data_IF_548312961363
#
_entry.id   IF_548312961363
#
_cell.length_a   1.000
_cell.length_b   1.000
_cell.length_c   1.000
_cell.angle_alpha   90.00
_cell.angle_beta   90.00
_cell.angle_gamma   90.00
#
_symmetry.space_group_name_H-M   'P 1'
#
loop_
_entity.id
_entity.type
_entity.pdbx_description
1 polymer ?
#
# COMPACT_ATOMS: atom_id res chain seq x y z
N UNK A 1 -35.76 1.66 -2.21
CA UNK A 1 -34.70 1.89 -2.52
C UNK A 1 -33.14 1.20 -1.89
N UNK A 2 -32.03 0.61 -2.04
CA UNK A 2 -31.58 -0.16 -1.56
C UNK A 2 -30.79 1.47 -1.09
N UNK A 3 -30.30 1.69 0.54
CA UNK A 3 -29.36 2.55 0.90
C UNK A 3 -28.14 2.72 0.61
N UNK A 4 -27.91 4.00 -0.22
CA UNK A 4 -26.29 3.89 -0.47
C UNK A 4 -25.44 3.02 0.31
N UNK A 5 -24.06 2.76 -0.31
CA UNK A 5 -23.43 2.09 0.11
C UNK A 5 -22.54 2.90 1.27
N UNK A 6 -22.29 2.30 2.67
CA UNK A 6 -21.62 3.07 3.37
C UNK A 6 -21.19 2.01 4.33
N UNK A 7 -20.12 2.44 5.22
CA UNK A 7 -19.26 2.16 5.93
C UNK A 7 -20.50 2.21 7.42
N UNK A 8 -20.55 0.70 7.79
CA UNK A 8 -21.21 0.63 8.82
C UNK A 8 -20.43 1.04 10.85
N UNK A 9 -19.14 1.91 10.48
CA UNK A 9 -18.60 1.71 11.82
C UNK A 9 -17.70 2.89 11.30
N UNK A 10 -17.35 3.63 12.26
CA UNK A 10 -16.12 4.36 12.20
C UNK A 10 -14.69 3.65 12.33
N UNK A 11 -14.51 2.39 13.16
CA UNK A 11 -13.39 1.91 13.33
C UNK A 11 -13.57 0.78 12.39
N UNK A 12 -14.73 0.37 11.49
CA UNK A 12 -14.55 -0.09 10.20
C UNK A 12 -14.16 0.28 8.94
N UNK A 13 -14.23 1.92 8.61
CA UNK A 13 -13.63 2.72 7.91
C UNK A 13 -12.29 3.03 8.21
N UNK A 14 -11.82 3.12 9.51
CA UNK A 14 -10.01 3.06 9.84
C UNK A 14 -9.70 1.96 9.87
N UNK A 15 -9.80 0.50 9.89
CA UNK A 15 -9.54 -0.29 9.70
C UNK A 15 -9.22 -0.72 7.87
N UNK A 16 -10.35 -0.60 7.09
CA UNK A 16 -10.28 -0.85 5.94
C UNK A 16 -9.68 0.07 4.78
N UNK A 17 -9.32 1.62 5.41
CA UNK A 17 -8.27 2.72 5.36
C UNK A 17 -7.26 2.31 5.34
N UNK A 18 -6.41 1.59 6.66
CA UNK A 18 -5.56 1.35 7.38
C UNK A 18 -4.84 0.03 6.31
N UNK A 19 -5.82 -1.44 6.19
CA UNK A 19 -5.73 -2.29 5.43
C UNK A 19 -5.32 -1.57 3.92
N UNK A 20 -5.88 -0.90 3.58
CA UNK A 20 -5.33 -0.31 2.70
C UNK A 20 -4.14 0.13 2.11
N UNK A 21 -3.73 0.78 3.20
CA UNK A 21 -2.13 1.64 3.44
C UNK A 21 -1.04 0.50 3.68
N UNK A 22 -1.37 -0.52 5.05
CA UNK A 22 -0.90 -1.51 5.72
C UNK A 22 -0.64 -2.89 4.29
N UNK A 23 -0.28 -2.17 3.03
CA UNK A 23 0.18 -3.45 2.26
C UNK A 23 1.46 -4.05 2.19
N UNK A 24 1.99 -4.33 1.47
CA UNK A 24 3.76 -4.50 0.99
C UNK A 24 4.31 -3.75 0.88
N UNK A 25 3.76 -2.49 0.91
CA UNK A 25 4.10 -1.08 1.18
C UNK A 25 5.14 -0.73 2.77
N UNK A 26 3.82 -1.38 4.20
CA UNK A 26 4.56 -1.30 5.15
C UNK A 26 5.61 -2.46 5.44
N UNK A 27 5.35 -3.72 4.62
CA UNK A 27 5.56 -4.90 5.49
C UNK A 27 6.68 -5.49 4.22
N UNK A 28 7.11 -5.02 3.31
CA UNK A 28 8.12 -5.48 1.92
C UNK A 28 8.96 -4.71 1.80
N UNK A 29 8.26 -3.32 1.23
CA UNK A 29 8.56 -2.40 0.10
C UNK A 29 9.81 -1.66 1.85
N UNK A 30 9.19 -1.44 3.14
CA UNK A 30 9.76 -0.58 3.79
C UNK A 30 11.04 -1.28 4.48
N UNK A 31 11.03 -2.37 4.92
CA UNK A 31 12.25 -3.06 5.47
C UNK A 31 13.31 -3.10 4.51
N UNK A 32 12.99 -3.54 3.29
CA UNK A 32 14.14 -3.69 2.36
C UNK A 32 15.02 -2.05 2.28
N UNK A 33 13.51 -1.28 1.88
CA UNK A 33 14.45 -0.03 1.45
C UNK A 33 14.71 1.04 2.90
N UNK A 34 14.51 0.38 4.14
CA UNK A 34 15.07 0.80 5.16
C UNK A 34 16.68 0.26 5.04
N UNK A 35 16.74 -1.15 4.91
CA UNK A 35 18.04 -1.59 5.03
C UNK A 35 19.44 -1.16 3.78
N UNK A 36 18.63 -0.81 2.42
CA UNK A 36 19.76 -0.63 1.56
C UNK A 36 19.81 1.42 2.09
N UNK A 37 18.76 2.00 2.64
CA UNK A 37 19.31 3.65 3.09
C UNK A 37 19.56 3.73 4.64
N UNK A 38 20.46 2.96 5.24
CA UNK A 38 21.02 3.42 6.08
C UNK A 38 20.07 3.32 7.46
N UNK A 39 19.19 2.70 7.41
CA UNK A 39 18.25 2.08 8.89
C UNK A 39 17.35 3.33 9.05
N UNK A 40 18.49 3.60 10.62
CA UNK A 40 17.43 3.86 11.56
C UNK A 40 17.23 5.88 10.80
N UNK A 41 18.05 6.24 10.05
CA UNK A 41 18.24 7.54 9.53
C UNK A 41 16.91 7.81 8.01
N UNK A 42 17.01 6.47 7.30
CA UNK A 42 15.82 6.69 6.41
C UNK A 42 14.09 6.23 7.39
N UNK A 43 14.56 5.83 8.57
CA UNK A 43 13.12 5.70 9.34
C UNK A 43 12.83 6.40 9.77
N UNK A 44 13.49 7.12 10.18
CA UNK A 44 13.03 9.03 10.98
C UNK A 44 12.96 9.77 10.17
N UNK A 45 13.19 10.12 8.34
CA UNK A 45 13.38 10.51 7.52
C UNK A 45 11.29 10.28 7.08
N UNK A 46 11.66 9.07 7.12
CA UNK A 46 10.17 8.36 6.43
C UNK A 46 9.12 8.74 7.31
N UNK A 47 9.45 8.27 8.68
CA UNK A 47 8.73 9.07 9.57
C UNK A 47 8.39 10.42 9.72
N UNK A 48 8.98 11.61 9.74
CA UNK A 48 9.26 13.02 8.78
C UNK A 48 7.71 13.34 8.12
N UNK A 49 8.09 12.66 6.81
CA UNK A 49 8.13 13.35 5.88
C UNK A 49 6.38 12.53 5.59
N UNK A 50 5.89 11.51 6.09
CA UNK A 50 4.80 10.78 6.34
C UNK A 50 3.54 12.02 6.64
N UNK A 51 4.59 12.53 8.45
CA UNK A 51 3.11 13.38 9.02
C UNK A 51 3.29 14.61 8.15
N UNK A 52 4.34 15.13 7.97
CA UNK A 52 4.36 16.55 7.10
C UNK A 52 4.24 16.58 5.67
N UNK A 53 3.86 15.77 5.10
CA UNK A 53 3.42 15.77 3.47
C UNK A 53 2.49 14.83 3.02
N UNK A 54 2.75 13.30 3.27
CA UNK A 54 2.06 12.32 3.04
C UNK A 54 0.16 12.41 3.84
N UNK A 55 0.58 12.72 4.95
CA UNK A 55 -0.47 13.27 5.95
C UNK A 55 -1.60 14.36 5.07
N UNK A 56 -1.13 15.44 5.21
CA UNK A 56 -1.97 16.21 4.10
C UNK A 56 -2.58 16.40 2.88
N UNK A 57 -1.62 15.30 1.81
CA UNK A 57 -1.89 14.65 0.69
C UNK A 57 -3.38 13.45 1.02
N UNK A 58 -3.20 12.68 2.02
CA UNK A 58 -4.29 11.98 2.71
C UNK A 58 -5.48 12.59 2.65
N UNK A 59 -5.74 13.72 3.94
CA UNK A 59 -6.75 13.79 4.22
C UNK A 59 -7.02 15.03 3.46
N UNK A 60 -6.32 15.44 2.21
CA UNK A 60 -6.77 16.60 0.36
C UNK A 60 -7.97 15.20 -0.17
N UNK A 61 -7.63 14.21 0.05
CA UNK A 61 -8.39 12.99 -1.16
C UNK A 61 -9.31 12.52 -0.11
N UNK A 62 -9.45 12.83 1.46
CA UNK A 62 -10.49 12.18 2.18
C UNK A 62 -11.33 13.65 1.95
N UNK A 63 -10.73 14.54 1.94
CA UNK A 63 -11.95 16.12 1.94
C UNK A 63 -12.57 15.97 0.31
N UNK A 64 -11.92 15.23 -0.83
CA UNK A 64 -11.94 15.13 -2.39
C UNK A 64 -13.64 13.99 -2.02
N UNK A 65 -13.59 12.86 -1.42
CA UNK A 65 -14.09 11.93 -1.45
C UNK A 65 -15.79 11.92 -0.36
N UNK A 66 -15.45 12.77 0.68
CA UNK A 66 -16.43 13.07 1.63
C UNK A 66 -17.27 13.85 0.85
N UNK A 67 -16.58 15.18 0.30
CA UNK A 67 -17.47 16.12 0.46
C UNK A 67 -18.47 15.62 -1.08
N UNK A 68 -17.78 15.26 -1.73
CA UNK A 68 -18.51 14.82 -3.00
C UNK A 68 -19.00 13.87 -3.00
N UNK A 69 -19.10 12.60 -1.94
CA UNK A 69 -19.92 11.60 -1.45
C UNK A 69 -20.15 10.70 -2.90
N UNK A 70 -19.08 11.02 -4.09
CA UNK A 70 -19.20 10.18 -5.32
C UNK A 70 -17.62 9.63 -5.50
N UNK A 71 -17.80 8.23 -6.46
CA UNK A 71 -16.61 7.87 -6.99
C UNK A 71 -15.90 8.76 -6.88
N UNK A 72 -14.13 8.12 -7.61
CA UNK A 72 -13.20 9.00 -7.91
C UNK A 72 -13.22 10.25 -9.09
N UNK A 73 -13.97 9.55 -9.96
CA UNK A 73 -13.82 10.75 -11.33
C UNK A 73 -15.95 11.31 -11.30
N UNK A 74 -16.38 10.90 -10.80
CA UNK A 74 -17.59 11.82 -10.74
C UNK A 74 -17.06 13.13 -9.01
N UNK A 75 -16.51 12.34 -8.65
CA UNK A 75 -15.40 13.55 -7.25
C UNK A 75 -15.39 14.68 -7.91
N UNK A 76 -14.37 14.94 -8.73
CA UNK A 76 -13.92 16.03 -9.23
C UNK A 76 -15.24 16.39 -10.40
N UNK A 77 -15.95 16.00 -11.16
CA UNK A 77 -17.10 16.52 -11.97
C UNK A 77 -17.78 17.33 -11.31
N UNK A 78 -18.26 17.01 -9.84
CA UNK A 78 -19.08 17.91 -8.77
C UNK A 78 -18.76 18.65 -8.44
N UNK A 79 -17.12 19.08 -8.11
CA UNK A 79 -16.38 19.70 -7.27
C UNK A 79 -15.81 20.74 -8.22
N UNK A 80 -15.63 20.52 -9.76
CA UNK A 80 -15.24 21.56 -10.75
C UNK A 80 -15.59 20.93 -11.53
N UNK A 81 -17.19 21.66 -12.04
CA UNK A 81 -17.82 21.00 -13.62
C UNK A 81 -17.28 21.73 -14.88
N UNK A 82 -17.70 21.22 -15.67
CA UNK A 82 -16.90 21.60 -16.56
C UNK A 82 -15.38 22.06 -17.21
N UNK A 83 -14.67 21.14 -16.11
CA UNK A 83 -13.11 21.32 -16.02
C UNK A 83 -12.59 19.98 -16.72
N UNK A 84 -11.07 20.06 -16.69
CA UNK A 84 -10.02 19.02 -17.20
C UNK A 84 -9.83 18.24 -15.63
N UNK A 85 -10.34 18.56 -14.26
CA UNK A 85 -10.01 17.68 -12.98
C UNK A 85 -10.83 16.50 -12.87
N UNK A 86 -11.48 16.18 -13.57
CA UNK A 86 -11.85 14.47 -13.56
C UNK A 86 -10.71 13.66 -14.34
N UNK A 87 -9.94 14.09 -15.46
CA UNK A 87 -8.98 13.15 -15.10
C UNK A 87 -7.94 12.44 -14.01
N UNK A 88 -8.06 13.76 -12.80
CA UNK A 88 -7.28 12.61 -12.41
C UNK A 88 -7.98 11.59 -11.98
N UNK A 89 -9.25 12.10 -11.36
CA UNK A 89 -9.60 10.54 -11.05
C UNK A 89 -9.89 9.20 -11.60
N UNK A 90 -9.95 9.80 -13.34
CA UNK A 90 -9.27 8.45 -14.26
C UNK A 90 -7.94 8.17 -13.98
N UNK A 91 -7.05 9.02 -14.11
CA UNK A 91 -5.83 8.21 -13.76
C UNK A 91 -5.89 7.54 -12.43
N UNK A 92 -6.30 7.65 -11.82
CA UNK A 92 -6.58 7.11 -10.34
C UNK A 92 -6.98 5.60 -10.47
N UNK A 93 -8.26 5.52 -11.17
CA UNK A 93 -9.17 4.42 -11.59
C UNK A 93 -8.00 3.21 -12.02
N UNK A 94 -7.88 4.11 -13.28
CA UNK A 94 -6.62 3.59 -13.76
C UNK A 94 -5.31 3.14 -13.60
N UNK A 95 -4.56 4.16 -12.86
CA UNK A 95 -3.48 3.30 -11.80
C UNK A 95 -3.83 1.99 -10.91
N UNK A 96 -5.44 1.72 -10.80
CA UNK A 96 -5.60 0.79 -9.67
C UNK A 96 -5.74 -0.51 -10.44
N UNK A 97 -6.60 -0.21 -11.62
CA UNK A 97 -6.33 -1.38 -12.94
C UNK A 97 -4.99 -1.91 -12.83
N UNK A 98 -4.36 -0.96 -13.09
CA UNK A 98 -3.13 -1.75 -13.71
C UNK A 98 -2.18 -2.27 -12.47
N UNK A 99 -1.90 -0.92 -11.70
CA UNK A 99 -1.66 -1.79 -10.04
C UNK A 99 -2.11 -3.06 -9.25
N UNK A 100 -3.07 -3.42 -9.67
CA UNK A 100 -3.91 -4.75 -9.20
C UNK A 100 -3.51 -5.56 -10.22
N UNK A 101 -3.41 -5.44 -11.42
CA UNK A 101 -2.69 -6.41 -12.54
C UNK A 101 -1.46 -7.35 -11.78
N UNK A 102 -0.32 -6.55 -12.06
CA UNK A 102 0.83 -6.71 -11.68
C UNK A 102 1.25 -7.10 -9.79
N UNK A 103 0.45 -6.84 -9.07
CA UNK A 103 0.13 -6.52 -7.57
C UNK A 103 -0.60 -7.97 -7.44
N UNK A 104 -1.22 -8.62 -8.25
CA UNK A 104 -1.95 -9.70 -7.93
C UNK A 104 -1.02 -10.69 -8.04
N UNK A 105 0.20 -10.75 -9.08
CA UNK A 105 1.19 -11.53 -9.36
C UNK A 105 1.98 -11.99 -8.35
N UNK A 106 1.89 -11.04 -7.07
CA UNK A 106 3.40 -11.07 -5.87
C UNK A 106 2.42 -11.56 -4.76
N UNK A 107 1.23 -11.21 -4.91
CA UNK A 107 -0.06 -11.51 -4.25
C UNK A 107 -0.53 -13.21 -4.18
N UNK A 108 -0.23 -13.53 -5.43
CA UNK A 108 -0.05 -15.11 -5.76
C UNK A 108 1.44 -16.01 -5.01
N UNK A 109 2.45 -15.40 -5.78
CA UNK A 109 4.02 -15.37 -4.83
C UNK A 109 3.82 -16.06 -3.42
N UNK A 110 3.07 -14.64 -2.71
CA UNK A 110 2.69 -15.14 -1.08
C UNK A 110 1.82 -16.20 -0.96
N UNK A 111 0.94 -16.64 -1.72
CA UNK A 111 0.01 -17.59 -1.38
C UNK A 111 0.35 -19.10 -1.67
N UNK A 112 1.62 -18.92 -2.91
CA UNK A 112 2.69 -20.12 -3.21
C UNK A 112 3.55 -20.41 -1.92
N UNK A 113 3.95 -19.38 -1.82
CA UNK A 113 4.66 -19.89 -0.18
C UNK A 113 4.23 -19.91 0.97
N UNK A 114 2.97 -19.53 1.20
CA UNK A 114 1.37 -20.18 2.10
C UNK A 114 1.96 -21.98 1.66
N UNK A 115 1.58 -22.31 0.65
CA UNK A 115 1.51 -23.58 0.37
C UNK A 115 2.94 -24.24 0.88
N UNK A 116 4.46 -23.80 0.33
CA UNK A 116 5.41 -24.12 0.88
C UNK A 116 5.71 -24.32 2.02
N UNK A 117 5.20 -23.11 3.05
CA UNK A 117 5.44 -23.67 4.43
C UNK A 117 4.19 -24.50 5.53
N UNK A 118 2.93 -24.96 4.50
CA UNK A 118 1.93 -26.09 5.34
C UNK A 118 2.60 -27.26 4.50
N UNK A 119 3.28 -27.64 3.36
CA UNK A 119 3.89 -29.01 3.17
C UNK A 119 4.94 -29.33 3.71
N UNK A 120 5.65 -28.39 4.25
CA UNK A 120 7.17 -28.79 4.71
C UNK A 120 8.21 -28.74 3.70
N UNK A 121 7.55 -28.62 2.23
CA UNK A 121 8.72 -28.47 1.34
C UNK A 121 9.90 -27.03 1.24
N UNK A 122 9.16 -26.50 2.20
CA UNK A 122 10.32 -25.10 2.33
C UNK A 122 11.52 -25.69 3.73
N UNK A 123 11.08 -26.92 3.88
CA UNK A 123 12.87 -27.32 4.53
C UNK A 123 13.49 -28.33 4.12
N UNK A 124 12.71 -28.81 2.67
CA UNK A 124 13.69 -29.86 1.72
C UNK A 124 14.10 -28.63 0.81
N UNK A 125 14.38 -27.29 1.05
CA UNK A 125 15.08 -26.87 -0.36
C UNK A 125 16.09 -26.10 0.28
N UNK A 126 17.35 -26.41 0.36
CA UNK A 126 18.34 -25.90 0.24
C UNK A 126 19.18 -24.18 -0.02
N UNK A 127 18.89 -23.94 -1.15
CA UNK A 127 18.80 -23.20 -2.20
C UNK A 127 17.25 -22.19 -1.86
N UNK A 128 16.90 -21.05 -1.46
CA UNK A 128 16.09 -20.55 -1.38
C UNK A 128 15.99 -19.13 -2.50
N UNK A 129 17.03 -18.81 -3.36
CA UNK A 129 17.11 -17.93 -4.35
C UNK A 129 16.24 -18.90 -5.44
N UNK A 130 17.17 -20.50 -5.57
CA UNK A 130 16.74 -21.30 -6.44
C UNK A 130 15.00 -21.45 -6.26
N UNK A 131 14.66 -21.58 -5.53
CA UNK A 131 13.10 -21.64 -4.67
C UNK A 131 12.39 -20.93 -5.19
N UNK A 132 12.95 -19.27 -4.84
CA UNK A 132 12.51 -18.07 -5.62
C UNK A 132 12.14 -17.84 -7.09
N UNK A 133 13.35 -18.43 -7.50
CA UNK A 133 13.62 -18.18 -9.57
C UNK A 133 12.60 -19.22 -9.93
N UNK A 134 11.84 -20.34 -9.19
CA UNK A 134 11.53 -21.01 -9.97
C UNK A 134 10.11 -21.33 -9.75
N UNK A 135 9.90 -20.59 -8.71
CA UNK A 135 8.61 -19.91 -8.05
C UNK A 135 7.83 -18.54 -9.18
N UNK A 136 8.52 -18.02 -9.41
CA UNK A 136 8.77 -16.88 -10.19
C UNK A 136 8.36 -16.95 -11.89
N UNK A 137 9.17 -18.11 -12.36
CA UNK A 137 9.33 -18.50 -13.93
C UNK A 137 9.02 -19.41 -14.35
N UNK A 138 7.94 -19.95 -13.09
CA UNK A 138 6.78 -21.16 -14.05
C UNK A 138 5.64 -20.38 -14.29
N UNK A 139 5.23 -20.90 -15.44
CA UNK A 139 3.90 -19.75 -15.79
C UNK A 139 2.68 -20.20 -15.49
N UNK A 140 2.83 -21.46 -15.54
CA UNK A 140 1.27 -22.22 -14.89
C UNK A 140 1.15 -21.92 -13.68
N UNK A 141 2.38 -22.24 -12.40
CA UNK A 141 1.81 -21.70 -11.18
C UNK A 141 1.75 -20.40 -10.89
N UNK A 142 2.64 -19.12 -11.66
CA UNK A 142 2.57 -17.86 -11.68
C UNK A 142 1.31 -17.79 -11.93
N UNK A 143 0.72 -17.85 -13.20
CA UNK A 143 -0.48 -17.78 -13.04
C UNK A 143 -1.71 -18.08 -12.45
N UNK A 144 -2.08 -19.32 -11.83
CA UNK A 144 -2.68 -20.24 -10.90
C UNK A 144 -2.73 -19.25 -9.85
N UNK A 145 -1.40 -19.13 -9.11
CA UNK A 145 -1.82 -18.61 -7.95
C UNK A 145 -2.13 -16.89 -8.37
N UNK A 146 -2.18 -16.05 -9.45
CA UNK A 146 -2.19 -15.00 -9.13
C UNK A 146 -3.92 -15.02 -9.32
N UNK A 147 -4.34 -16.00 -10.26
CA UNK A 147 -5.92 -16.26 -10.44
C UNK A 147 -6.44 -16.77 -8.87
N UNK A 148 -5.90 -17.66 -8.26
CA UNK A 148 -6.49 -17.95 -6.71
C UNK A 148 -6.23 -16.31 -6.31
N UNK A 149 -5.14 -15.32 -5.96
CA UNK A 149 -5.77 -14.57 -5.23
C UNK A 149 -6.82 -13.60 -6.10
N UNK A 150 -6.81 -13.27 -6.86
CA UNK A 150 -7.87 -12.29 -7.44
C UNK A 150 -9.29 -12.90 -7.41
N UNK A 151 -9.30 -14.47 -7.42
CA UNK A 151 -10.39 -14.80 -7.15
C UNK A 151 -10.91 -14.35 -5.47
N UNK A 152 -10.22 -14.76 -4.57
CA UNK A 152 -10.06 -14.14 -3.00
C UNK A 152 -10.51 -12.51 -3.03
N UNK A 153 -10.11 -11.83 -3.92
CA UNK A 153 -10.15 -10.26 -4.17
C UNK A 153 -11.61 -10.47 -4.52
N UNK A 154 -11.95 -10.89 -5.36
CA UNK A 154 -13.19 -10.32 -6.20
C UNK A 154 -14.51 -11.07 -5.41
N UNK A 155 -14.10 -12.10 -4.45
CA UNK A 155 -15.26 -12.67 -4.17
C UNK A 155 -15.40 -11.94 -2.43
N UNK A 156 -14.71 -10.98 -1.94
CA UNK A 156 -14.58 -10.27 -0.95
C UNK A 156 -15.48 -8.79 -1.45
N UNK A 157 -15.04 -8.44 -2.66
CA UNK A 157 -14.87 -7.32 -3.38
C UNK A 157 -16.60 -6.94 -3.66
N UNK A 158 -16.98 -8.20 -4.24
CA UNK A 158 -18.45 -8.36 -4.62
C UNK A 158 -19.71 -7.68 -3.75
N UNK A 159 -19.27 -8.49 -2.47
CA UNK A 159 -20.39 -8.31 -1.63
C UNK A 159 -20.39 -6.84 -0.77
N UNK A 160 -19.67 -5.76 -1.34
CA UNK A 160 -19.72 -4.33 -1.11
C UNK A 160 -19.06 -3.87 -0.10
N UNK A 161 -19.24 -2.60 0.49
CA UNK A 161 -18.41 -2.21 1.21
C UNK A 161 -18.16 -2.73 2.49
N UNK A 162 -19.77 -2.96 3.31
CA UNK A 162 -20.00 -3.33 4.72
C UNK A 162 -19.60 -4.30 4.68
N UNK A 163 -20.75 -5.25 3.93
CA UNK A 163 -20.41 -6.68 4.31
C UNK A 163 -19.49 -7.55 3.59
N UNK A 164 -18.62 -7.02 2.60
CA UNK A 164 -17.71 -7.65 2.18
C UNK A 164 -16.48 -7.13 2.72
N UNK A 165 -15.43 -5.96 2.20
CA UNK A 165 -14.47 -4.92 2.52
C UNK A 165 -14.95 -4.64 3.74
N UNK A 166 -15.42 -4.30 4.81
CA UNK A 166 -15.55 -3.72 6.23
C UNK A 166 -15.45 -4.74 7.09
N UNK A 167 -16.21 -6.39 7.03
CA UNK A 167 -16.42 -7.28 7.38
C UNK A 167 -14.87 -8.06 7.07
N UNK A 168 -13.87 -8.20 6.33
CA UNK A 168 -12.94 -8.87 5.71
C UNK A 168 -11.98 -7.99 6.71
N UNK A 169 -12.01 -7.03 7.11
CA UNK A 169 -10.78 -5.75 7.12
C UNK A 169 -10.84 -5.85 8.89
N UNK A 170 -12.42 -6.24 9.39
CA UNK A 170 -12.32 -6.53 11.27
C UNK A 170 -11.60 -7.63 11.81
N UNK A 171 -11.51 -8.22 10.55
CA UNK A 171 -10.69 -10.10 11.27
C UNK A 171 -8.98 -9.72 10.80
N UNK A 172 -9.10 -9.35 9.77
CA UNK A 172 -7.89 -9.25 8.96
C UNK A 172 -7.17 -8.51 9.67
N UNK A 173 -7.01 -7.20 10.19
CA UNK A 173 -6.46 -6.05 10.60
C UNK A 173 -5.79 -6.43 12.41
N UNK A 174 -7.03 -6.71 12.91
CA UNK A 174 -6.24 -7.23 14.07
C UNK A 174 -5.49 -8.32 14.38
N UNK A 175 -6.00 -9.52 13.52
CA UNK A 175 -5.26 -10.44 13.30
C UNK A 175 -3.78 -10.31 12.86
N UNK A 176 -3.40 -9.50 11.59
CA UNK A 176 -2.51 -8.79 11.26
C UNK A 176 -1.42 -8.62 12.36
N UNK A 177 -1.99 -7.85 12.93
CA UNK A 177 -1.35 -7.08 14.46
C UNK A 177 -0.96 -7.92 15.50
N UNK A 178 -1.79 -8.60 15.72
CA UNK A 178 -1.68 -9.78 16.49
C UNK A 178 -0.31 -10.77 15.85
N UNK A 179 -0.18 -10.86 15.22
CA UNK A 179 0.58 -12.02 14.13
C UNK A 179 2.00 -11.04 14.33
N UNK A 180 2.29 -9.70 13.43
CA UNK A 180 3.34 -9.23 13.89
C UNK A 180 3.79 -9.00 15.33
N UNK A 181 3.24 -8.70 15.90
CA UNK A 181 3.61 -8.92 17.69
C UNK A 181 4.35 -10.37 18.25
N UNK A 182 3.79 -10.97 17.83
CA UNK A 182 4.35 -12.56 18.34
C UNK A 182 5.87 -12.49 17.16
N UNK A 183 5.47 -12.49 16.09
CA UNK A 183 6.65 -12.60 15.31
C UNK A 183 7.95 -11.43 16.15
N UNK A 184 7.52 -10.17 16.35
CA UNK A 184 8.66 -9.54 17.10
C UNK A 184 9.38 -9.68 17.98
N UNK A 185 8.29 -10.25 19.19
CA UNK A 185 8.56 -10.61 20.57
C UNK A 185 9.88 -12.03 19.99
N UNK A 186 9.58 -12.88 19.06
CA UNK A 186 9.96 -13.98 18.86
C UNK A 186 11.95 -13.16 17.98
N UNK A 187 11.58 -12.38 17.40
CA UNK A 187 12.60 -12.08 16.92
C UNK A 187 13.79 -11.23 18.12
N UNK A 188 12.96 -10.37 18.81
CA UNK A 188 13.68 -9.67 19.94
C UNK A 188 14.57 -10.60 20.67
N UNK A 189 14.28 -11.76 20.87
CA UNK A 189 14.58 -13.01 21.59
C UNK A 189 15.93 -13.75 21.04
N UNK A 190 15.97 -13.60 19.95
CA UNK A 190 17.17 -14.15 19.52
C UNK A 190 18.72 -13.05 19.49
N UNK A 191 19.50 -14.29 19.50
CA UNK A 191 21.09 -13.37 20.09
C UNK A 191 21.50 -12.99 19.09
N UNK A 192 21.81 -11.71 19.63
CA UNK A 192 22.53 -10.61 18.29
C UNK A 192 21.19 -9.75 17.63
N UNK A 193 20.24 -9.77 18.29
CA UNK A 193 19.31 -8.94 17.86
C UNK A 193 19.23 -7.27 18.07
N UNK A 194 20.17 -6.95 19.46
CA UNK A 194 20.15 -5.63 19.60
C UNK A 194 20.77 -5.17 18.72
N UNK A 195 22.11 -5.79 17.35
CA UNK A 195 22.57 -4.82 16.33
C UNK A 195 21.42 -4.63 15.31
N UNK A 196 20.40 -5.83 14.84
CA UNK A 196 19.37 -5.16 14.14
C UNK A 196 18.59 -3.84 15.09
N UNK A 197 18.34 -4.14 16.19
CA UNK A 197 17.58 -2.78 17.04
C UNK A 197 18.72 -1.86 16.59
N UNK A 198 19.79 -1.73 17.00
CA UNK A 198 20.31 -0.66 16.79
C UNK A 198 20.49 -0.42 15.26
N UNK A 199 20.58 -1.48 14.20
CA UNK A 199 20.17 -0.38 12.89
C UNK A 199 18.69 0.36 12.42
N UNK A 200 17.47 -0.38 13.31
CA UNK A 200 16.45 0.27 13.25
C UNK A 200 16.26 1.52 14.03
N UNK A 201 17.11 1.85 15.30
CA UNK A 201 16.22 2.92 15.85
C UNK A 201 17.44 3.51 16.31
N UNK A 202 18.75 3.61 15.83
CA UNK A 202 19.75 4.57 16.32
C UNK A 202 20.58 4.80 14.99
N UNK A 203 20.40 6.18 14.81
CA UNK A 203 21.37 6.89 13.56
C UNK A 203 22.33 6.73 13.13
N UNK A 204 22.67 6.27 12.12
CA UNK A 204 24.45 6.70 11.29
C UNK A 204 24.02 7.75 10.85
N UNK A 205 24.39 9.30 11.23
CA UNK A 205 24.13 10.37 9.98
C UNK A 205 25.19 10.10 8.89
N UNK A 206 25.90 9.41 9.07
CA UNK A 206 26.82 9.40 7.72
C UNK A 206 26.25 8.88 6.71
N UNK A 207 25.04 8.62 6.99
CA UNK A 207 23.63 7.65 5.44
C UNK A 207 22.74 8.93 5.35
N UNK A 208 23.01 9.99 6.21
CA UNK A 208 21.96 11.46 5.64
C UNK A 208 22.49 12.01 4.55
N UNK A 209 22.04 11.27 3.49
CA UNK A 209 21.91 11.86 1.70
C UNK A 209 20.71 12.38 1.60
N UNK A 210 20.61 13.69 0.50
CA UNK A 210 19.69 13.87 -0.54
C UNK A 210 19.12 12.77 -0.87
N UNK A 211 19.60 11.62 -1.40
CA UNK A 211 18.84 10.24 -1.90
C UNK A 211 18.19 9.67 -1.04
N UNK A 212 18.67 9.49 0.35
CA UNK A 212 17.77 8.77 1.31
C UNK A 212 16.82 9.56 1.95
N UNK A 213 16.50 10.99 1.49
CA UNK A 213 15.39 11.70 1.70
C UNK A 213 14.64 11.70 0.78
N UNK A 214 14.95 11.40 -0.40
CA UNK A 214 14.16 11.18 -1.50
C UNK A 214 13.26 10.07 -1.42
N UNK A 215 14.26 9.02 -1.33
CA UNK A 215 13.81 7.24 -1.20
C UNK A 215 12.86 7.63 0.11
N UNK A 216 12.91 8.14 1.02
CA UNK A 216 11.80 8.23 2.49
C UNK A 216 10.77 8.60 2.15
N UNK A 217 11.42 10.14 1.08
CA UNK A 217 9.47 10.62 0.96
C UNK A 217 8.84 10.09 -0.48
N UNK A 218 9.40 9.51 -1.29
CA UNK A 218 8.66 8.46 -2.05
C UNK A 218 8.30 7.58 -1.01
N UNK A 219 8.78 6.35 -0.34
CA UNK A 219 8.21 5.90 -0.06
C UNK A 219 7.19 6.54 1.12
N UNK A 220 6.87 7.55 1.90
CA UNK A 220 5.98 7.83 2.56
C UNK A 220 4.91 7.85 1.64
N UNK A 221 4.86 8.19 0.21
CA UNK A 221 3.66 8.16 -0.93
C UNK A 221 2.87 6.87 -0.85
N UNK A 222 3.95 6.07 -1.19
CA UNK A 222 3.77 4.31 -1.34
C UNK A 222 3.19 3.68 -0.09
N UNK A 223 3.30 4.35 1.35
CA UNK A 223 3.07 3.50 2.54
C UNK A 223 1.49 4.69 2.76
N UNK A 224 0.92 5.39 2.17
CA UNK A 224 -0.75 6.30 2.67
C UNK A 224 -1.46 5.64 1.23
N UNK A 225 -1.24 5.02 0.41
CA UNK A 225 -1.73 4.28 -1.10
C UNK A 225 -2.05 5.86 -1.44
N UNK A 226 -1.30 6.86 -1.59
CA UNK A 226 -1.25 8.41 -2.19
C UNK A 226 -1.82 8.19 -3.69
N UNK A 227 -2.94 9.01 -4.71
CA UNK A 227 -2.18 9.12 -5.55
C UNK A 227 -2.99 8.49 -6.58
N UNK A 228 -3.57 7.02 -6.04
CA UNK A 228 -4.16 6.13 -6.78
C UNK A 228 -5.71 6.36 -6.42
N UNK A 229 -5.93 7.01 -5.99
CA UNK A 229 -7.88 7.61 -5.76
C UNK A 229 -8.17 6.68 -4.59
N UNK A 230 -7.39 5.73 -3.97
CA UNK A 230 -8.23 4.96 -3.35
C UNK A 230 -9.03 5.11 -1.99
N UNK A 231 -8.48 6.42 -1.34
CA UNK A 231 -8.87 6.95 -0.34
C UNK A 231 -9.95 8.45 -0.75
N UNK A 232 -9.45 8.43 -1.77
CA UNK A 232 -10.83 9.52 -1.99
C UNK A 232 -12.18 8.52 -2.54
N UNK A 233 -11.98 7.44 -2.71
CA UNK A 233 -13.37 6.38 -3.27
C UNK A 233 -13.64 5.74 -1.59
N UNK A 234 -12.73 5.61 -0.76
CA UNK A 234 -13.25 5.00 0.60
C UNK A 234 -13.93 6.26 1.84
N UNK A 235 -12.96 7.32 0.96
CA UNK A 235 -13.91 8.58 1.99
C UNK A 235 -15.05 9.04 1.31
N UNK A 236 -15.43 8.83 0.02
CA UNK A 236 -17.56 8.88 -0.58
C UNK A 236 -18.00 8.41 0.44
N UNK A 237 -17.87 6.96 0.79
CA UNK A 237 -18.79 5.98 1.19
C UNK A 237 -18.73 6.99 3.15
N UNK A 238 -17.92 7.81 3.84
CA UNK A 238 -18.24 8.54 4.82
C UNK A 238 -19.62 9.20 4.95
N UNK A 239 -19.90 9.19 6.75
CA UNK A 239 -20.58 10.27 7.05
C UNK A 239 -20.01 11.42 7.20
N UNK A 240 -20.78 12.65 7.07
CA UNK A 240 -20.42 14.17 6.72
C UNK A 240 -19.73 14.09 8.35
N UNK A 241 -20.19 13.70 9.59
CA UNK A 241 -20.28 13.95 11.01
C UNK A 241 -18.55 13.21 11.35
N UNK A 242 -18.27 12.47 10.26
CA UNK A 242 -16.85 11.60 11.20
C UNK A 242 -15.77 12.40 10.82
N UNK A 243 -14.87 12.98 12.18
CA UNK A 243 -13.49 13.73 11.84
C UNK A 243 -12.34 13.18 11.11
N UNK A 244 -11.99 13.74 9.86
CA UNK A 244 -11.33 13.67 9.06
C UNK A 244 -10.15 13.52 9.51
N UNK A 245 -9.63 14.45 10.51
CA UNK A 245 -8.27 14.93 11.10
C UNK A 245 -7.39 13.45 11.99
N UNK A 246 -9.07 13.09 12.80
CA UNK A 246 -8.73 11.87 13.53
C UNK A 246 -8.97 10.30 13.04
N UNK A 247 -9.03 10.27 11.50
CA UNK A 247 -9.26 9.15 10.51
C UNK A 247 -8.50 9.11 10.09
N UNK A 248 -7.62 10.16 9.67
CA UNK A 248 -6.35 10.44 8.86
C UNK A 248 -5.04 9.92 9.47
N UNK A 249 -5.09 10.59 10.95
CA UNK A 249 -4.66 10.31 11.85
C UNK A 249 -4.44 9.13 12.08
N UNK A 250 -5.35 8.50 12.74
CA UNK A 250 -5.14 6.88 13.24
C UNK A 250 -4.96 6.09 12.19
N UNK A 251 -5.14 6.34 10.71
CA UNK A 251 -4.43 5.22 9.85
C UNK A 251 -2.89 5.46 9.59
N UNK A 252 -2.52 6.80 9.74
CA UNK A 252 -1.13 6.94 9.40
C UNK A 252 -0.09 6.14 10.12
N UNK A 253 -0.94 6.59 12.15
CA UNK A 253 -0.32 5.90 13.06
C UNK A 253 0.33 4.10 13.29
N UNK A 254 -1.36 4.06 12.63
CA UNK A 254 -1.08 2.17 12.58
C UNK A 254 -0.57 1.88 11.25
N UNK A 255 -0.06 2.57 9.82
CA UNK A 255 0.84 2.20 9.32
C UNK A 255 2.25 2.43 9.73
N UNK A 256 2.36 3.13 10.13
CA UNK A 256 3.72 4.07 10.87
C UNK A 256 4.02 2.76 11.83
N UNK A 257 3.11 2.07 12.99
CA UNK A 257 3.21 1.44 13.76
C UNK A 257 3.52 -0.05 13.24
N UNK A 258 3.06 -0.26 12.10
CA UNK A 258 2.88 -1.75 11.30
C UNK A 258 4.64 -1.87 10.54
N UNK A 259 4.60 -0.31 10.18
CA UNK A 259 6.05 -0.44 9.11
C UNK A 259 6.98 -0.53 10.64
N UNK A 260 7.14 -0.21 11.48
CA UNK A 260 7.75 -0.06 12.62
C UNK A 260 8.24 -1.49 12.89
N UNK A 261 7.11 -2.47 13.21
CA UNK A 261 7.03 -3.79 13.83
C UNK A 261 7.62 -4.54 13.06
N UNK A 262 7.19 -4.64 11.32
CA UNK A 262 8.28 -5.19 10.33
C UNK A 262 9.67 -5.49 10.97
N UNK A 263 10.36 -3.83 10.77
CA UNK A 263 11.54 -3.40 10.56
C UNK A 263 12.34 -4.23 11.98
N UNK A 264 10.84 -4.31 13.19
CA UNK A 264 11.52 -5.01 14.82
C UNK A 264 11.63 -6.64 14.44
N UNK A 265 10.73 -7.30 13.08
CA UNK A 265 10.50 -8.11 12.98
C UNK A 265 11.68 -8.73 12.02
N UNK A 266 12.02 -8.27 11.41
CA UNK A 266 13.04 -7.97 10.28
C UNK A 266 14.79 -8.09 10.67
N UNK A 267 14.60 -7.46 10.82
CA UNK A 267 16.15 -6.86 10.81
C UNK A 267 16.92 -7.39 12.27
N UNK A 268 16.42 -7.85 13.35
CA UNK A 268 16.77 -8.06 14.73
C UNK A 268 17.54 -10.05 13.74
N UNK A 269 16.31 -10.86 13.36
CA UNK A 269 16.82 -11.86 12.77
C UNK A 269 17.28 -11.68 11.62
N UNK A 270 17.33 -10.90 10.75
CA UNK A 270 18.63 -10.79 9.58
C UNK A 270 19.86 -10.47 10.08
N UNK A 271 19.90 -9.89 11.37
CA UNK A 271 21.35 -9.43 11.71
C UNK A 271 22.09 -10.40 12.65
N UNK A 272 20.88 -11.22 13.19
CA UNK A 272 21.47 -12.44 14.27
C UNK A 272 21.51 -13.42 13.69
N UNK A 273 21.49 -13.99 12.15
CA UNK A 273 22.24 -14.71 11.51
C UNK A 273 23.16 -14.49 10.40
N UNK A 274 23.67 -13.15 10.44
CA UNK A 274 24.39 -12.35 9.39
C UNK A 274 24.53 -12.25 7.74
N UNK A 275 22.99 -11.89 8.02
CA UNK A 275 22.44 -11.79 6.57
C UNK A 275 22.82 -10.37 5.99
N UNK A 276 22.85 -9.96 5.09
CA UNK A 276 22.57 -8.36 4.36
C UNK A 276 20.74 -8.09 4.54
N UNK A 277 20.43 -7.20 5.16
CA UNK A 277 19.48 -6.25 5.04
C UNK A 277 18.84 -6.29 3.68
N UNK A 278 19.64 -5.62 2.63
CA UNK A 278 19.44 -4.98 1.46
C UNK A 278 19.14 -5.60 0.54
N UNK A 279 19.09 -6.93 0.23
CA UNK A 279 18.31 -7.78 -0.65
C UNK A 279 17.19 -7.33 -1.34
N UNK A 280 16.15 -6.40 -1.79
CA UNK A 280 15.55 -6.19 -2.19
C UNK A 280 14.11 -6.96 -2.52
N UNK A 281 13.08 -7.15 -3.40
CA UNK A 281 12.25 -7.79 -3.16
C UNK A 281 13.06 -9.60 -2.88
N UNK A 282 14.16 -9.51 -3.05
CA UNK A 282 14.19 -11.02 -2.35
C UNK A 282 14.63 -11.53 -0.59
N UNK A 283 14.17 -10.15 -0.13
CA UNK A 283 14.18 -10.43 1.67
C UNK A 283 12.91 -10.92 2.12
N UNK A 284 11.72 -10.96 1.45
CA UNK A 284 10.87 -12.00 1.91
C UNK A 284 10.83 -13.07 1.49
N UNK A 285 11.51 -13.52 0.15
CA UNK A 285 11.50 -14.47 -0.59
C UNK A 285 12.67 -15.68 -0.28
N UNK A 286 13.50 -14.88 0.00
CA UNK A 286 15.14 -15.59 0.07
C UNK A 286 15.75 -15.67 1.32
N UNK A 287 15.44 -14.39 1.77
CA UNK A 287 16.36 -14.17 3.62
C UNK A 287 15.50 -14.70 4.22
N UNK A 288 13.83 -14.10 4.43
CA UNK A 288 13.29 -14.67 5.71
C UNK A 288 13.62 -15.82 5.36
N UNK A 289 12.72 -17.01 4.42
CA UNK A 289 12.52 -18.15 4.54
C UNK A 289 14.13 -18.97 5.11
N UNK A 290 14.84 -18.31 4.89
CA UNK A 290 16.21 -19.09 5.59
C UNK A 290 16.90 -18.67 6.72
N UNK A 291 16.25 -17.62 7.06
CA UNK A 291 16.35 -17.04 8.39
C UNK A 291 15.46 -17.55 9.55
N UNK A 292 14.46 -18.24 8.98
CA UNK A 292 12.81 -19.16 9.67
C UNK A 292 13.40 -20.46 10.03
N UNK A 293 13.83 -20.63 9.10
CA UNK A 293 14.36 -22.19 8.88
C UNK A 293 15.60 -22.66 9.81
N UNK A 294 16.37 -21.62 10.72
CA UNK A 294 17.56 -21.59 11.60
C UNK A 294 16.83 -21.49 12.62
N UNK A 295 15.52 -21.15 13.13
CA UNK A 295 14.85 -21.13 14.23
C UNK A 295 13.96 -22.29 14.45
N UNK A 296 14.05 -22.56 15.76
CA UNK A 296 13.14 -23.44 16.70
C UNK A 296 11.50 -22.95 16.16
N UNK A 297 10.86 -24.13 15.77
CA UNK A 297 9.66 -23.90 15.28
C UNK A 297 9.72 -23.30 13.52
N UNK A 298 10.72 -22.90 13.43
CA UNK A 298 10.78 -22.00 12.22
C UNK A 298 9.37 -22.57 10.80
N UNK A 299 9.44 -23.33 10.88
CA UNK A 299 8.18 -23.44 9.43
C UNK A 299 6.72 -23.14 10.16
N UNK A 300 6.27 -23.10 11.40
CA UNK A 300 5.43 -22.59 11.87
C UNK A 300 5.46 -20.88 11.96
N UNK A 301 6.65 -20.26 12.40
CA UNK A 301 6.89 -19.21 12.75
C UNK A 301 7.05 -18.48 10.79
N UNK A 302 6.82 -19.32 10.16
CA UNK A 302 7.11 -18.90 8.42
C UNK A 302 5.93 -18.80 8.00
N UNK A 303 5.44 -20.03 8.24
CA UNK A 303 3.58 -19.85 7.83
C UNK A 303 2.80 -18.89 8.32
N UNK A 304 3.27 -18.82 9.54
CA UNK A 304 2.54 -17.18 10.67
C UNK A 304 2.49 -16.28 9.79
N UNK A 305 4.26 -16.13 9.24
CA UNK A 305 4.67 -14.64 8.76
C UNK A 305 3.92 -14.93 7.26
N UNK A 306 4.23 -15.88 6.69
CA UNK A 306 3.31 -15.46 5.33
C UNK A 306 1.67 -15.14 5.41
N UNK A 307 1.19 -15.79 6.25
CA UNK A 307 -0.23 -15.39 6.48
C UNK A 307 -0.70 -13.98 6.65
N UNK A 308 0.78 -13.66 7.40
CA UNK A 308 0.21 -12.14 7.63
C UNK A 308 0.35 -11.16 6.84
N UNK A 309 1.24 -11.40 5.85
CA UNK A 309 1.61 -10.97 4.50
C UNK A 309 0.36 -11.67 3.48
N UNK A 310 -0.66 -12.38 3.72
CA UNK A 310 -1.63 -12.13 2.83
C UNK A 310 -2.88 -11.73 2.90
N UNK A 311 -2.56 -11.79 4.43
CA UNK A 311 -4.01 -10.28 4.75
C UNK A 311 -3.29 -9.36 4.76
N UNK A 312 -2.14 -8.73 4.81
CA UNK A 312 -1.64 -7.48 3.95
C UNK A 312 -1.86 -7.09 2.98
N UNK A 313 -1.59 -7.95 1.76
CA UNK A 313 -1.94 -7.77 0.47
C UNK A 313 -3.26 -8.18 -0.13
N UNK A 314 -4.18 -8.85 0.42
CA UNK A 314 -5.48 -8.65 0.20
C UNK A 314 -6.26 -7.71 0.69
N UNK A 315 -5.75 -7.05 1.89
CA UNK A 315 -6.58 -5.75 2.35
C UNK A 315 -6.44 -4.72 1.21
N UNK A 316 -5.38 -4.58 1.04
CA UNK A 316 -4.75 -3.85 -0.18
C UNK A 316 -5.24 -3.98 -1.74
N UNK A 317 -5.47 -5.04 -2.46
CA UNK A 317 -5.89 -5.82 -3.44
C UNK A 317 -7.66 -4.44 -3.26
N UNK A 318 -8.24 -5.29 -2.00
CA UNK A 318 -9.96 -4.91 -1.73
C UNK A 318 -9.87 -3.35 -2.48
N UNK A 319 -9.02 -2.19 -2.09
CA UNK A 319 -9.15 -1.25 -2.13
C UNK A 319 -9.04 -0.36 -3.41
N UNK A 320 -7.77 -1.30 -3.92
CA UNK A 320 -7.66 -1.12 -5.63
C UNK A 320 -8.78 -1.55 -6.00
N UNK A 321 -9.20 -3.02 -6.13
CA UNK A 321 -10.77 -3.36 -6.70
C UNK A 321 -11.66 -2.23 -6.69
N UNK A 322 -12.39 -2.38 -5.00
CA UNK A 322 -13.20 -1.41 -4.92
C UNK A 322 -13.18 0.26 -5.85
N UNK A 323 -11.64 0.63 -5.94
CA UNK A 323 -11.72 2.20 -6.93
C UNK A 323 -12.73 1.71 -8.36
N UNK A 324 -12.02 0.80 -8.53
CA UNK A 324 -12.28 0.45 -10.12
C UNK A 324 -13.64 0.51 -10.63
N UNK A 325 -14.48 -0.76 -9.59
CA UNK A 325 -15.66 -1.02 -9.33
C UNK A 325 -16.27 0.29 -8.99
N UNK A 326 -16.73 0.94 -8.14
CA UNK A 326 -16.99 2.06 -7.90
C UNK A 326 -16.85 3.29 -8.84
N UNK A 327 -16.23 3.28 -9.75
CA UNK A 327 -16.27 4.18 -10.93
C UNK A 327 -17.02 3.73 -11.86
N UNK A 328 -17.08 2.02 -12.30
CA UNK A 328 -17.64 1.44 -12.70
C UNK A 328 -19.12 1.53 -13.14
N UNK A 329 -19.24 1.00 -11.48
CA UNK A 329 -20.91 0.93 -11.51
C UNK A 329 -21.60 2.03 -10.97
N UNK A 330 -20.83 3.35 -10.61
CA UNK A 330 -21.26 4.79 -10.19
C UNK A 330 -22.19 4.25 -8.86
N UNK A 331 -23.46 5.02 -9.21
CA UNK A 331 -24.17 4.42 -7.98
C UNK A 331 -25.26 2.72 -8.04
N UNK A 332 -25.10 2.46 -9.27
CA UNK A 332 -26.19 1.29 -9.44
C UNK A 332 -25.30 0.27 -8.58
N UNK A 333 -25.62 0.03 -7.21
CA UNK A 333 -25.09 -1.40 -6.70
C UNK A 333 -25.81 -2.34 -7.15
N UNK A 334 -26.82 -2.49 -8.45
CA UNK A 334 -27.86 -4.03 -9.00
C UNK A 334 -26.40 -4.07 -9.85
N UNK A 335 -25.49 -3.47 -10.12
CA UNK A 335 -24.38 -4.17 -11.58
C UNK A 335 -23.33 -4.45 -10.53
N UNK A 336 -23.08 -4.71 -9.18
CA UNK A 336 -22.05 -4.55 -8.19
C UNK A 336 -21.04 -5.56 -8.39
N UNK A 337 -21.87 -6.97 -8.72
CA UNK A 337 -21.73 -8.60 -8.27
C UNK A 337 -21.37 -8.81 -9.83
N UNK A 338 -21.84 -8.43 -10.94
CA UNK A 338 -21.38 -8.53 -12.25
C UNK A 338 -20.38 -7.95 -12.95
N UNK A 339 -20.07 -6.34 -11.81
CA UNK A 339 -19.03 -5.91 -12.97
C UNK A 339 -17.90 -6.16 -11.95
N UNK A 340 -17.98 -6.59 -10.84
CA UNK A 340 -16.73 -7.15 -9.89
C UNK A 340 -15.72 -8.01 -10.70
N UNK A 341 -16.55 -9.44 -11.51
CA UNK A 341 -16.75 -10.61 -11.75
C UNK A 341 -15.64 -10.17 -13.08
N UNK A 342 -16.67 -9.15 -13.87
CA UNK A 342 -16.76 -8.88 -15.29
C UNK A 342 -14.72 -7.96 -14.90
N UNK A 343 -14.36 -7.02 -14.54
CA UNK A 343 -13.38 -6.16 -14.00
C UNK A 343 -12.03 -6.95 -13.46
N UNK A 344 -12.13 -7.87 -12.40
CA UNK A 344 -11.65 -8.74 -11.39
C UNK A 344 -10.82 -9.86 -12.97
N UNK A 345 -11.79 -10.21 -13.58
CA UNK A 345 -10.97 -11.46 -14.80
C UNK A 345 -9.97 -10.32 -15.73
N UNK A 346 -10.94 -9.38 -16.16
CA UNK A 346 -10.08 -8.68 -17.00
C UNK A 346 -8.55 -7.90 -16.08
N UNK A 347 -8.25 -7.31 -14.92
CA UNK A 347 -7.59 -7.16 -14.39
C UNK A 347 -6.79 -8.85 -14.71
N UNK A 348 -6.74 -9.99 -14.43
CA UNK A 348 -6.49 -11.28 -14.13
C UNK A 348 -5.76 -11.19 -15.25
N UNK A 349 -6.54 -11.27 -16.39
CA UNK A 349 -6.24 -11.33 -18.15
C UNK A 349 -4.95 -10.61 -18.38
N UNK A 350 -4.97 -8.87 -17.94
CA UNK A 350 -3.51 -7.86 -18.22
C UNK A 350 -2.75 -8.08 -17.39
N UNK A 351 -2.99 -9.18 -15.96
CA UNK A 351 -1.94 -9.59 -15.39
C UNK A 351 -1.44 -10.38 -15.64
N UNK A 352 -1.71 -11.55 -16.86
CA UNK A 352 -0.83 -12.87 -17.38
C UNK A 352 0.66 -12.36 -17.78
N UNK A 353 0.98 -11.03 -18.59
CA UNK A 353 1.92 -11.00 -19.20
C UNK A 353 2.71 -10.59 -17.92
N UNK A 354 2.16 -9.79 -16.76
CA UNK A 354 3.65 -9.39 -15.66
C UNK A 354 3.70 -10.94 -15.22
N UNK A 355 2.88 -11.58 -14.99
CA UNK A 355 3.23 -13.50 -14.17
C UNK A 355 4.28 -13.72 -14.93
N UNK A 356 4.42 -13.79 -16.10
CA UNK A 356 5.30 -14.49 -17.30
C UNK A 356 6.84 -13.11 -17.31
N UNK A 357 6.68 -12.68 -17.06
CA UNK A 357 7.59 -11.38 -17.25
C UNK A 357 8.89 -11.47 -16.69
N UNK A 358 9.18 -12.72 -15.64
CA UNK A 358 10.05 -13.75 -15.07
C UNK A 358 10.72 -15.10 -15.86
N UNK A 359 9.58 -15.57 -16.23
CA UNK A 359 10.16 -16.58 -17.18
C UNK A 359 9.55 -16.82 -18.66
N UNK A 360 8.54 -17.19 -19.33
CA UNK A 360 8.68 -17.07 -20.91
C UNK A 360 8.98 -15.88 -21.60
N UNK A 361 8.55 -14.20 -20.90
CA UNK A 361 8.78 -13.15 -21.34
C UNK A 361 9.65 -12.34 -20.49
N UNK A 362 11.07 -13.55 -20.23
CA UNK A 362 12.35 -12.52 -19.38
C UNK A 362 13.02 -11.82 -20.27
N UNK A 363 13.02 -12.26 -21.72
CA UNK A 363 13.79 -11.96 -22.50
C UNK A 363 13.19 -10.62 -23.28
N UNK A 364 11.83 -10.51 -23.26
CA UNK A 364 10.56 -9.36 -23.70
C UNK A 364 10.45 -8.11 -23.00
N UNK A 365 11.93 -7.51 -23.31
CA UNK A 365 11.98 -6.22 -22.73
C UNK A 365 11.16 -4.64 -23.42
N UNK A 366 10.81 -3.87 -22.89
CA UNK A 366 10.36 -2.46 -23.43
C UNK A 366 11.30 -1.63 -22.67
N UNK A 367 12.05 -0.70 -22.83
CA UNK A 367 12.62 0.33 -22.69
C UNK A 367 13.92 -0.16 -21.66
N UNK A 368 14.26 -1.33 -21.92
CA UNK A 368 15.02 -2.69 -21.14
C UNK A 368 14.51 -2.75 -19.68
N UNK A 369 13.31 -1.98 -19.17
CA UNK A 369 11.80 -2.94 -18.69
C UNK A 369 11.82 -4.33 -19.25
N UNK A 370 11.48 -5.12 -17.59
CA UNK A 370 10.17 -6.58 -18.28
C UNK A 370 8.89 -5.41 -18.64
N UNK A 371 7.40 -6.59 -18.50
CA UNK A 371 6.30 -5.53 -18.24
C UNK A 371 5.65 -5.41 -17.05
N UNK A 372 6.26 -6.47 -16.19
CA UNK A 372 6.37 -5.95 -14.75
C UNK A 372 7.11 -4.96 -14.13
N UNK A 373 7.88 -5.11 -14.11
CA UNK A 373 8.80 -4.00 -14.18
C UNK A 373 8.43 -2.17 -14.66
N UNK A 374 8.19 -2.37 -16.03
CA UNK A 374 7.71 -1.20 -16.65
C UNK A 374 6.13 -0.54 -15.97
N UNK A 375 5.16 -1.64 -15.69
CA UNK A 375 3.64 -1.01 -14.88
C UNK A 375 3.93 -0.60 -13.41
N UNK A 376 5.11 -1.15 -12.92
CA UNK A 376 5.74 -0.83 -11.54
C UNK A 376 6.38 0.26 -11.46
N UNK A 377 7.04 0.58 -12.86
CA UNK A 377 7.80 2.12 -12.87
C UNK A 377 6.83 3.14 -13.41
N UNK A 378 5.54 3.05 -14.19
CA UNK A 378 4.82 3.46 -14.70
C UNK A 378 3.55 4.20 -13.54
N UNK A 379 3.32 3.02 -12.59
CA UNK A 379 2.40 3.21 -11.96
C UNK A 379 2.92 4.76 -10.53
N UNK A 380 4.35 3.74 -10.00
CA UNK A 380 4.96 3.93 -8.75
C UNK A 380 5.79 5.52 -9.30
N UNK A 381 6.54 5.56 -10.09
CA UNK A 381 6.80 6.46 -10.20
C UNK A 381 6.59 7.57 -11.37
N UNK A 382 5.19 7.46 -12.04
CA UNK A 382 4.83 8.38 -12.72
C UNK A 382 3.66 9.30 -12.40
N UNK A 383 2.70 7.95 -12.16
CA UNK A 383 1.56 7.82 -12.13
C UNK A 383 1.07 8.88 -10.51
N UNK A 384 1.38 8.00 -9.56
CA UNK A 384 1.11 8.18 -8.06
C UNK A 384 1.65 9.60 -7.59
N UNK A 385 2.78 10.02 -8.24
CA UNK A 385 3.21 11.44 -7.70
C UNK A 385 2.54 12.25 -8.70
N UNK A 386 2.51 12.40 -10.22
CA UNK A 386 1.41 12.94 -10.72
C UNK A 386 0.34 13.56 -10.23
N UNK A 387 -0.82 12.09 -9.48
CA UNK A 387 -1.54 12.30 -9.35
C UNK A 387 -1.97 13.05 -7.88
N UNK A 388 -0.92 13.06 -7.47
CA UNK A 388 -0.83 13.40 -5.81
C UNK A 388 -1.13 14.95 -6.00
N UNK A 389 0.31 15.18 -6.34
CA UNK A 389 0.28 16.70 -6.84
C UNK A 389 -0.57 17.27 -7.48
N UNK A 390 -1.33 16.59 -8.29
CA UNK A 390 -2.63 17.37 -8.90
C UNK A 390 -3.83 17.34 -7.80
N UNK A 391 -4.03 16.59 -7.07
CA UNK A 391 -4.55 16.74 -5.93
C UNK A 391 -3.80 17.69 -4.69
N UNK A 392 -3.14 17.96 -4.55
CA UNK A 392 -3.06 18.99 -3.78
C UNK A 392 -2.90 20.52 -3.99
N UNK A 393 -2.36 20.00 -5.64
CA UNK A 393 -3.06 21.51 -6.52
C UNK A 393 -4.48 21.83 -6.71
N UNK A 394 -5.21 20.46 -6.46
CA UNK A 394 -6.64 21.16 -6.44
C UNK A 394 -6.58 21.29 -5.29
N UNK A 395 -6.95 20.65 -4.27
CA UNK A 395 -7.57 21.72 -2.66
C UNK A 395 -6.82 22.48 -2.36
N UNK A 396 -5.60 22.64 -2.54
CA UNK A 396 -4.56 24.02 -1.61
C UNK A 396 -5.20 24.90 -2.75
N UNK A 397 -5.00 25.47 -3.96
CA UNK A 397 -5.09 26.13 -4.93
C UNK A 397 -6.56 26.37 -5.87
N UNK A 398 -6.78 25.46 -6.25
CA UNK A 398 -8.47 25.51 -6.99
C UNK A 398 -9.67 25.98 -6.17
N UNK A 399 -9.50 25.08 -5.35
CA UNK A 399 -10.68 24.90 -4.12
C UNK A 399 -10.73 26.41 -3.37
N UNK A 400 -11.95 26.79 -3.28
CA UNK A 400 -12.21 28.44 -2.15
C UNK A 400 -11.86 27.83 -0.71
N UNK A 401 -11.01 27.93 -0.13
CA UNK A 401 -10.69 28.09 1.12
C UNK A 401 -11.22 27.98 2.02
N UNK A 402 -12.42 28.81 2.02
CA UNK A 402 -14.03 28.48 3.26
C UNK A 402 -14.47 27.42 3.29
N UNK A 403 -14.69 26.75 2.13
CA UNK A 403 -15.08 25.86 1.57
C UNK A 403 -14.41 24.86 1.89
N UNK A 404 -12.72 24.69 2.21
CA UNK A 404 -12.33 23.70 2.14
C UNK A 404 -12.45 23.41 3.88
N UNK A 405 -11.98 24.65 4.31
CA UNK A 405 -12.00 24.76 5.90
C UNK A 405 -13.23 24.54 6.87
N UNK A 406 -14.57 24.82 6.43
CA UNK A 406 -15.57 24.50 6.47
C UNK A 406 -15.95 22.90 6.74
N UNK A 407 -15.71 22.30 5.96
CA UNK A 407 -16.06 20.92 5.54
C UNK A 407 -15.26 20.26 6.33
N UNK A 408 -13.91 20.71 6.92
CA UNK A 408 -12.92 20.02 7.32
C UNK A 408 -12.68 20.39 8.69
N UNK A 409 -13.69 21.48 9.21
CA UNK A 409 -14.33 21.19 10.70
C UNK A 409 -15.27 20.20 10.98
N UNK A 410 -16.58 19.75 9.90
CA UNK A 410 -17.33 19.14 9.96
C UNK A 410 -16.82 17.84 10.67
N UNK A 411 -17.34 17.73 11.92
CA UNK A 411 -17.06 16.89 13.05
C UNK A 411 -15.80 16.61 14.02
N UNK A 412 -15.07 17.94 13.02
CA UNK A 412 -13.77 17.76 13.96
C UNK A 412 -13.66 18.63 15.51
N UNK A 413 -12.66 18.39 16.34
CA UNK A 413 -12.72 18.96 17.37
C UNK A 413 -10.96 19.21 17.44
N UNK A 414 -10.89 19.56 16.12
CA UNK A 414 -9.32 19.99 15.84
C UNK A 414 -9.25 21.28 16.21
N UNK A 415 -8.07 22.02 16.72
CA UNK A 415 -7.89 23.68 16.89
C UNK A 415 -7.67 23.97 15.16
N UNK A 416 -8.14 25.39 15.25
CA UNK A 416 -8.34 25.86 13.57
C UNK A 416 -6.55 26.25 13.46
N UNK A 417 -5.64 26.03 13.98
CA UNK A 417 -4.48 26.80 13.71
C UNK A 417 -3.96 24.83 13.45
N UNK A 418 -4.65 23.96 13.91
CA UNK A 418 -4.18 22.62 12.83
C UNK A 418 -4.74 22.42 11.32
N UNK A 419 -5.64 22.95 10.98
CA UNK A 419 -6.40 23.24 9.74
C UNK A 419 -5.57 24.24 8.92
N UNK A 420 -5.31 25.17 9.50
CA UNK A 420 -3.88 25.77 8.85
C UNK A 420 -3.03 25.27 8.81
N UNK A 421 -2.36 25.07 9.61
CA UNK A 421 -1.07 24.08 9.37
C UNK A 421 -1.03 23.33 8.10
N UNK A 422 -2.02 22.26 8.03
CA UNK A 422 -2.14 21.26 7.26
C UNK A 422 -2.55 21.93 5.96
N UNK A 423 -3.50 23.06 5.58
CA UNK A 423 -3.75 23.60 4.71
C UNK A 423 -2.17 24.42 3.80
N UNK A 424 -1.68 24.66 4.80
CA UNK A 424 -0.63 25.53 4.14
C UNK A 424 0.72 24.20 3.81
N UNK A 425 0.88 23.54 4.47
CA UNK A 425 1.48 22.02 4.12
C UNK A 425 0.96 21.67 3.09
N UNK A 426 -0.23 21.18 2.82
CA UNK A 426 -0.91 20.94 1.82
C UNK A 426 -0.23 22.04 0.27
N UNK A 427 -0.72 23.08 0.33
CA UNK A 427 -0.48 23.94 -0.51
C UNK A 427 0.49 24.21 -1.30
N UNK A 428 1.86 24.05 0.07
CA UNK A 428 3.33 24.91 -0.42
C UNK A 428 4.36 23.67 0.00
N UNK A 429 4.28 22.60 0.81
CA UNK A 429 4.99 21.52 1.16
C UNK A 429 5.33 20.64 0.40
N UNK A 430 3.71 20.21 0.00
CA UNK A 430 3.43 18.93 -0.19
C UNK A 430 3.96 18.93 -1.71
N UNK A 431 3.57 20.05 -2.98
CA UNK A 431 3.69 19.83 -4.09
C UNK A 431 5.63 20.16 -4.66
N UNK A 432 6.33 20.97 -3.45
CA UNK A 432 7.43 21.13 -3.41
C UNK A 432 8.55 19.83 -3.33
N UNK A 433 7.75 19.11 -2.15
CA UNK A 433 8.29 17.29 -1.86
C UNK A 433 7.99 16.61 -3.04
N UNK A 434 6.93 16.68 -3.65
CA UNK A 434 6.67 15.85 -4.88
C UNK A 434 7.46 15.93 -5.82
N UNK A 435 7.56 17.55 -6.16
CA UNK A 435 8.36 17.69 -7.58
C UNK A 435 9.91 17.26 -7.43
N UNK A 436 10.53 17.33 -6.20
CA UNK A 436 11.42 16.64 -6.26
C UNK A 436 11.63 15.51 -6.19
N UNK A 437 10.91 14.70 -5.94
CA UNK A 437 10.70 13.04 -5.71
C UNK A 437 10.94 12.64 -7.36
N UNK A 438 9.94 13.64 -7.89
CA UNK A 438 9.89 13.26 -8.90
C UNK A 438 10.52 13.79 -10.03
N UNK A 439 11.57 14.71 -9.55
CA UNK A 439 12.79 15.63 -10.31
C UNK A 439 13.90 13.99 -10.31
N UNK A 440 14.21 13.43 -8.78
CA UNK A 440 14.81 12.35 -9.02
C UNK A 440 14.61 11.11 -9.53
N UNK A 441 13.62 11.16 -9.41
CA UNK A 441 13.02 9.75 -10.27
C UNK A 441 13.26 9.87 -11.71
N UNK A 442 13.10 10.70 -12.54
CA UNK A 442 13.52 11.02 -13.39
C UNK A 442 15.43 11.21 -14.21
N UNK A 443 15.93 11.31 -13.15
CA UNK A 443 17.33 11.73 -13.34
C UNK A 443 18.01 12.74 -13.16
N UNK A 444 16.87 14.07 -12.91
CA UNK A 444 17.16 15.17 -12.95
C UNK A 444 18.25 15.79 -12.12
N UNK A 445 17.53 15.27 -10.82
CA UNK A 445 18.45 15.65 -10.26
C UNK A 445 19.40 14.54 -9.08
#
# INVERSE_FOLDING_TARGET
MKSPASWSSKIGFILSAAGSAIGLGAIWKFPYTAGTNGGAVFVLMFLVFTVLVALPVQLAEFYIGRKSGKNAVDAFKTLAPNSLWPWIGRMGVFACFILLSFYSVVGGWVLNYVVHAFDGSIHQNADFGALFGSTISSPAGSIAYQGLFMLMTVWVVKSGIAAGIERANKYMMPALFVLLLLLAVRSLTLDGATVGISFLLKPDWSHFTPQTMLTALGQAFFALSLGVSTMITYAAYLDKKQDLFRSGNSIMWMNLLVSLLAGLVIFPAVFAFNFEPGQGPGLIFVVLPAVFMKLPLGQILFAVFMLLVVFATLTSAFSMLETVIAAAIREDESKRSKTTWLIGTAIFIVGIPSALSFGVLSEWKLFGKTLFDLWDYMITALIMPISSLLVAVFVGWIRQKSDVFEHMREGSSVPQAVIILWFNALRFLAPVAILLVFANTLGWI
#
